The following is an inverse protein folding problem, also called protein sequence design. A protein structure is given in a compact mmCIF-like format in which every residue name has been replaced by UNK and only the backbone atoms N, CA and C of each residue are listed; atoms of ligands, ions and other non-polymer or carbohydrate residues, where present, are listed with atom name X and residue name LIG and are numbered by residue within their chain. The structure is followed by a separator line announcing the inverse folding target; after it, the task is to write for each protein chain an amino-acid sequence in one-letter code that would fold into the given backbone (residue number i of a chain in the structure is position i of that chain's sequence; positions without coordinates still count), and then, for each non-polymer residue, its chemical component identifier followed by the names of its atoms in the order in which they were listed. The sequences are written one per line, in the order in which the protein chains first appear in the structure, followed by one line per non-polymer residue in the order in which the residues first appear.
data_IF_804243724543
#
_entry.id   IF_804243724543
#
_cell.length_a   1.000
_cell.length_b   1.000
_cell.length_c   1.000
_cell.angle_alpha   90.00
_cell.angle_beta   90.00
_cell.angle_gamma   90.00
#
_symmetry.space_group_name_H-M   'P 1'
#
loop_
_entity.id
_entity.type
_entity.pdbx_description
1 polymer ?
#
# COMPACT_ATOMS: atom_id res chain seq x y z
N UNK A 1 10.76 -6.23 5.84
CA UNK A 1 10.12 -7.46 5.43
C UNK A 1 8.78 -7.51 6.46
N UNK A 2 8.20 -8.29 6.30
CA UNK A 2 6.76 -9.04 6.70
C UNK A 2 6.66 -8.18 8.33
N UNK A 3 7.27 -8.71 9.16
CA UNK A 3 7.23 -7.80 10.78
C UNK A 3 7.37 -6.77 10.60
N UNK A 4 8.41 -6.01 10.21
CA UNK A 4 8.25 -4.81 10.45
C UNK A 4 7.51 -3.87 9.33
N UNK A 5 6.55 -4.40 8.63
CA UNK A 5 5.42 -3.62 8.06
C UNK A 5 3.98 -3.46 8.84
N UNK A 6 4.05 -5.17 9.82
CA UNK A 6 2.82 -5.56 10.39
C UNK A 6 2.89 -4.55 11.53
N UNK A 7 4.64 -4.44 12.14
CA UNK A 7 4.46 -2.97 13.29
C UNK A 7 4.08 -2.27 12.88
N UNK A 8 4.50 -1.43 11.62
CA UNK A 8 4.14 -0.11 11.31
C UNK A 8 2.81 0.16 11.02
N UNK A 9 2.19 -0.97 10.87
CA UNK A 9 1.00 -0.63 10.40
C UNK A 9 -0.50 -0.69 11.62
N UNK A 10 0.18 -1.74 12.98
CA UNK A 10 0.04 -1.68 14.26
C UNK A 10 -0.01 -0.60 14.98
N UNK A 11 0.90 0.11 14.52
CA UNK A 11 1.25 1.58 15.57
C UNK A 11 0.69 2.63 14.73
N UNK A 12 0.66 2.38 13.31
CA UNK A 12 -0.56 3.52 12.81
C UNK A 12 -1.69 3.38 13.49
N UNK A 13 -2.48 1.83 13.67
CA UNK A 13 -3.91 2.31 13.85
C UNK A 13 -4.05 2.61 14.76
N UNK A 14 -3.03 2.43 16.01
CA UNK A 14 -2.98 3.01 17.20
C UNK A 14 -3.09 4.63 17.79
N UNK A 15 -2.74 4.89 16.56
CA UNK A 15 -2.47 6.43 16.17
C UNK A 15 -4.33 7.19 15.24
N UNK A 16 -4.62 6.09 14.87
CA UNK A 16 -5.31 6.72 14.60
C UNK A 16 -5.38 6.88 13.00
N UNK A 17 -4.45 6.75 12.09
CA UNK A 17 -4.05 6.25 10.90
C UNK A 17 -4.89 5.76 9.87
N UNK A 18 -5.97 6.15 9.37
CA UNK A 18 -7.34 5.57 8.81
C UNK A 18 -6.51 5.45 7.50
N UNK A 19 -5.43 5.40 6.73
CA UNK A 19 -5.20 4.69 5.13
C UNK A 19 -3.61 5.18 5.10
N UNK A 20 -3.39 3.92 4.33
CA UNK A 20 -1.40 4.41 4.11
C UNK A 20 -1.42 3.81 2.68
N UNK A 21 -0.44 4.85 2.35
CA UNK A 21 -0.19 4.77 1.00
C UNK A 21 1.36 4.27 0.40
N UNK A 22 1.75 3.77 -0.88
CA UNK A 22 3.17 3.74 -1.03
C UNK A 22 3.02 3.15 -2.48
N UNK A 23 4.24 3.62 -3.45
CA UNK A 23 4.64 2.90 -4.38
C UNK A 23 5.14 1.97 -4.57
N UNK A 24 5.42 1.10 -5.58
CA UNK A 24 6.00 -0.08 -6.11
C UNK A 24 5.92 -0.27 -7.39
N UNK A 25 7.46 -0.58 -7.28
CA UNK A 25 7.25 -1.23 -9.24
C UNK A 25 6.73 -2.43 -9.27
N UNK A 26 6.32 -2.31 -10.67
CA UNK A 26 5.08 -3.80 -11.41
C UNK A 26 6.24 -4.83 -11.36
N UNK A 27 7.54 -4.66 -11.62
CA UNK A 27 8.36 -5.67 -12.20
C UNK A 27 8.75 -6.23 -10.51
N UNK A 28 8.37 -5.70 -9.45
CA UNK A 28 8.94 -6.42 -7.73
C UNK A 28 7.18 -7.19 -7.51
N UNK A 29 7.68 -8.58 -8.47
CA UNK A 29 6.79 -9.37 -8.05
C UNK A 29 6.63 -9.76 -6.30
N UNK A 30 7.66 -9.91 -5.95
CA UNK A 30 7.88 -10.41 -4.25
C UNK A 30 7.20 -9.03 -3.30
N UNK A 31 7.36 -7.93 -3.79
CA UNK A 31 6.72 -7.05 -3.02
C UNK A 31 5.77 -6.45 -2.93
N UNK A 32 4.65 -6.72 -5.02
CA UNK A 32 3.36 -6.14 -4.76
C UNK A 32 2.15 -7.56 -3.81
N UNK A 33 3.05 -8.88 -3.55
CA UNK A 33 2.54 -9.79 -3.32
C UNK A 33 2.18 -9.71 -1.71
N UNK A 34 3.72 -9.13 -1.23
CA UNK A 34 3.09 -9.61 0.25
C UNK A 34 2.78 -8.32 0.34
N UNK A 35 2.54 -6.89 -0.09
CA UNK A 35 1.79 -5.40 0.04
C UNK A 35 0.20 -6.12 0.34
N UNK A 36 -0.19 -6.91 -0.84
CA UNK A 36 -1.27 -7.61 -1.56
C UNK A 36 -2.06 -8.75 -0.38
N UNK A 37 -0.58 -9.04 0.33
CA UNK A 37 -1.14 -10.05 1.49
C UNK A 37 -1.38 -9.28 2.74
N UNK A 38 -0.70 -8.00 2.76
CA UNK A 38 -1.33 -7.29 4.31
C UNK A 38 -2.42 -6.27 3.95
N UNK A 39 -2.90 -6.51 2.75
CA UNK A 39 -4.87 -5.36 2.33
C UNK A 39 -4.20 -4.46 1.52
N UNK A 40 -3.36 -4.18 0.98
CA UNK A 40 -2.74 -3.04 -0.27
C UNK A 40 -3.91 -3.44 -1.08
N UNK A 41 -4.16 -2.55 -2.03
CA UNK A 41 -4.21 -2.47 -3.05
C UNK A 41 -4.07 -1.67 -4.04
N UNK A 42 -4.07 -1.94 -5.23
CA UNK A 42 -3.24 -1.12 -6.23
C UNK A 42 -4.90 -0.44 -7.20
N UNK A 43 -3.99 0.87 -6.66
CA UNK A 43 -5.40 2.06 -7.19
C UNK A 43 -5.18 3.28 -7.97
N UNK A 44 -3.95 3.11 -8.36
CA UNK A 44 -3.11 4.15 -9.40
C UNK A 44 -2.03 3.76 -10.05
N UNK A 45 -1.61 4.49 -10.98
CA UNK A 45 0.13 4.33 -11.81
C UNK A 45 0.48 5.60 -11.90
N UNK A 46 1.58 5.61 -11.50
CA UNK A 46 2.43 7.04 -12.23
C UNK A 46 3.68 6.89 -13.22
N UNK A 47 3.63 6.99 -14.41
CA UNK A 47 4.35 6.59 -15.62
C UNK A 47 5.41 6.96 -15.33
N UNK A 48 6.42 6.29 -15.53
CA UNK A 48 7.84 6.74 -15.73
C UNK A 48 8.45 7.51 -14.64
N UNK A 49 8.36 6.29 -13.46
CA UNK A 49 8.08 7.37 -12.00
C UNK A 49 9.69 6.83 -11.74
N UNK A 50 10.21 5.60 -11.90
CA UNK A 50 11.54 5.42 -11.43
C UNK A 50 12.43 5.71 -12.80
N UNK A 51 13.70 6.47 -12.66
CA UNK A 51 14.50 6.99 -13.46
C UNK A 51 15.69 5.80 -14.06
N UNK A 52 15.59 4.88 -13.29
CA UNK A 52 16.65 4.03 -13.66
C UNK A 52 16.33 3.59 -14.60
N UNK A 53 14.75 2.94 -15.06
CA UNK A 53 14.76 2.19 -16.60
C UNK A 53 13.11 2.40 -17.10
N UNK A 54 12.91 3.84 -16.32
CA UNK A 54 11.74 4.54 -16.96
C UNK A 54 10.13 3.64 -16.02
N UNK A 55 10.65 2.23 -15.55
CA UNK A 55 9.47 1.92 -14.84
C UNK A 55 8.78 2.77 -13.87
N UNK A 56 6.90 2.52 -14.59
CA UNK A 56 6.23 2.92 -13.86
C UNK A 56 6.05 2.50 -12.50
N UNK A 57 5.33 3.28 -11.59
CA UNK A 57 5.23 3.17 -10.03
C UNK A 57 3.72 2.59 -9.92
N UNK A 58 3.58 1.41 -8.87
CA UNK A 58 1.69 1.07 -9.06
C UNK A 58 1.67 1.80 -7.63
N UNK A 59 0.76 2.67 -7.57
CA UNK A 59 -0.12 3.33 -6.13
C UNK A 59 -0.71 2.32 -5.55
N UNK A 60 -0.41 1.90 -4.09
CA UNK A 60 -0.69 0.76 -3.63
C UNK A 60 -1.40 1.90 -2.54
N UNK A 61 -2.57 1.05 -1.91
CA UNK A 61 -3.87 1.87 -0.87
C UNK A 61 -4.25 0.52 0.16
N UNK A 62 -3.79 0.95 1.41
CA UNK A 62 -4.36 -0.22 2.71
C UNK A 62 -5.26 1.37 3.28
N UNK A 63 -6.76 1.09 3.34
CA UNK A 63 -7.62 1.33 4.02
C UNK A 63 -8.02 0.75 5.34
N UNK A 64 -8.34 1.21 6.53
CA UNK A 64 -8.92 0.65 7.97
C UNK A 64 -10.17 0.67 7.57
N UNK A 65 -10.40 -0.97 8.72
CA UNK A 65 -11.90 -1.11 8.53
C UNK A 65 -12.87 -0.52 8.59
N UNK A 66 -12.57 0.74 9.39
CA UNK A 66 -13.44 1.64 9.78
C UNK A 66 -13.77 2.50 8.86
N UNK A 67 -12.93 2.98 8.07
CA UNK A 67 -13.17 4.21 6.84
C UNK A 67 -14.00 2.93 5.80
N UNK A 68 -14.09 1.77 5.37
CA UNK A 68 -14.56 1.26 4.91
C UNK A 68 -16.23 1.18 5.27
N UNK A 69 -16.43 1.05 6.45
CA UNK A 69 -17.86 1.32 6.42
C UNK A 69 -18.39 2.32 6.75
N UNK A 70 -17.52 3.35 6.81
CA UNK A 70 -18.22 4.75 6.57
C UNK A 70 -19.44 4.96 5.13
N UNK A 71 -18.61 4.11 4.66
CA UNK A 71 -19.52 4.29 2.79
C UNK A 71 -20.98 3.45 2.91
N UNK A 72 -21.25 2.75 3.82
CA UNK A 72 -22.28 2.17 3.80
C UNK A 72 -23.71 2.99 4.06
N UNK A 73 -23.27 3.68 4.66
CA UNK A 73 -24.88 4.73 4.80
C UNK A 73 -24.91 5.20 3.50
#
# INVERSE_FOLDING_TARGET
GTYLMEQMMQFAAAEGVQAMTLEVRPSNTHALKLYEKLGFVVEGRRKGYYEDNGEDALIMWYRAKGEEKHNDN
#
